data_IF_842361617299
#
_entry.id   IF_842361617299
#
_cell.length_a   1.000
_cell.length_b   1.000
_cell.length_c   1.000
_cell.angle_alpha   90.00
_cell.angle_beta   90.00
_cell.angle_gamma   90.00
#
_symmetry.space_group_name_H-M   'P 1'
#
loop_
_entity.id
_entity.type
_entity.pdbx_description
1 polymer ?
#
# COMPACT_ATOMS: atom_id res chain seq x y z
N UNK A 1 73.60 18.60 -27.26
CA UNK A 1 73.30 17.53 -26.43
C UNK A 1 72.49 17.64 -25.45
N UNK A 2 71.48 17.44 -24.77
CA UNK A 2 70.72 15.93 -25.37
C UNK A 2 69.36 16.53 -25.04
N UNK A 3 68.83 15.93 -26.12
CA UNK A 3 67.46 15.82 -26.42
C UNK A 3 66.85 14.65 -25.04
N UNK A 4 65.99 15.09 -24.68
CA UNK A 4 64.58 13.95 -23.35
C UNK A 4 64.31 13.45 -24.47
N UNK A 5 64.55 11.91 -24.20
CA UNK A 5 63.83 11.01 -25.45
C UNK A 5 62.49 10.66 -24.50
N UNK A 6 61.42 11.06 -24.99
CA UNK A 6 60.45 10.88 -24.97
C UNK A 6 59.79 9.41 -26.08
N UNK A 7 59.87 8.36 -25.00
CA UNK A 7 58.76 7.14 -24.87
C UNK A 7 59.19 5.96 -24.16
N UNK A 8 58.49 6.26 -23.05
CA UNK A 8 58.90 5.52 -22.01
C UNK A 8 57.27 5.05 -22.12
N UNK A 9 56.96 4.01 -22.59
CA UNK A 9 56.05 3.09 -22.69
C UNK A 9 55.10 2.17 -21.46
N UNK A 10 56.20 2.64 -20.48
CA UNK A 10 55.34 2.63 -18.23
C UNK A 10 54.83 3.43 -18.30
N UNK A 11 55.08 4.77 -18.95
CA UNK A 11 54.56 5.63 -17.91
C UNK A 11 52.64 5.28 -17.96
N UNK A 12 52.11 5.22 -19.74
CA UNK A 12 50.69 4.91 -19.29
C UNK A 12 50.64 3.83 -18.10
N UNK A 13 51.10 2.98 -18.24
CA UNK A 13 50.84 1.19 -17.29
C UNK A 13 50.57 2.05 -16.02
N UNK A 14 51.67 2.56 -15.64
CA UNK A 14 51.87 3.03 -14.10
C UNK A 14 50.64 3.54 -13.90
N UNK A 15 50.13 4.96 -15.14
CA UNK A 15 48.47 5.57 -14.45
C UNK A 15 47.43 4.99 -14.69
N UNK A 16 47.54 3.95 -15.05
CA UNK A 16 46.70 3.34 -15.76
C UNK A 16 46.15 2.31 -14.55
N UNK A 17 47.30 1.94 -13.59
CA UNK A 17 47.52 1.11 -12.43
C UNK A 17 47.28 2.03 -10.99
N UNK A 18 47.54 3.38 -11.05
CA UNK A 18 47.03 4.13 -9.97
C UNK A 18 45.80 4.43 -10.19
N UNK A 19 45.47 4.28 -11.40
CA UNK A 19 43.72 4.63 -11.40
C UNK A 19 43.15 3.59 -11.31
N UNK A 20 43.53 2.26 -10.91
CA UNK A 20 42.85 1.01 -11.04
C UNK A 20 42.82 1.14 -9.22
N UNK A 21 43.78 1.17 -8.37
CA UNK A 21 44.16 1.06 -7.32
C UNK A 21 43.39 2.50 -6.82
N UNK A 22 43.38 3.69 -7.40
CA UNK A 22 42.14 4.45 -7.06
C UNK A 22 40.71 4.13 -6.86
N UNK A 23 40.17 3.37 -8.09
CA UNK A 23 39.20 2.95 -8.38
C UNK A 23 38.63 2.12 -7.43
N UNK A 24 39.53 0.80 -7.21
CA UNK A 24 39.50 -0.51 -5.99
C UNK A 24 39.13 0.27 -4.78
N UNK A 25 40.13 1.12 -4.36
CA UNK A 25 40.16 2.05 -3.09
C UNK A 25 38.87 2.71 -3.10
N UNK A 26 38.00 3.26 -4.04
CA UNK A 26 36.85 4.10 -3.80
C UNK A 26 35.64 3.50 -3.81
N UNK A 27 36.23 2.14 -4.52
CA UNK A 27 35.49 1.38 -4.68
C UNK A 27 34.79 0.40 -3.24
N UNK A 28 36.05 -0.15 -2.41
CA UNK A 28 36.61 -0.74 -1.09
C UNK A 28 35.91 0.87 -0.30
N UNK A 29 36.10 1.50 -0.52
CA UNK A 29 35.67 3.01 0.21
C UNK A 29 33.77 2.96 0.63
N UNK A 30 33.39 2.86 -0.53
CA UNK A 30 31.80 2.81 -0.92
C UNK A 30 31.77 1.27 -0.55
N UNK A 31 32.19 0.00 -0.32
CA UNK A 31 31.74 -1.06 0.04
C UNK A 31 31.77 -1.19 2.12
N UNK A 32 32.96 -0.49 2.15
CA UNK A 32 33.10 -0.63 3.76
C UNK A 32 32.19 0.68 4.17
N UNK A 33 32.04 1.53 3.75
CA UNK A 33 31.16 2.79 3.85
C UNK A 33 29.28 2.19 3.25
N UNK A 34 29.15 0.91 3.13
CA UNK A 34 28.08 0.28 2.85
C UNK A 34 27.50 -0.64 4.76
N UNK A 35 28.13 -0.33 5.52
CA UNK A 35 28.10 -0.80 6.58
C UNK A 35 27.48 1.10 7.25
N UNK A 36 26.75 1.17 6.32
CA UNK A 36 25.84 2.54 6.26
C UNK A 36 24.59 2.32 7.30
N UNK A 37 24.53 1.64 9.15
CA UNK A 37 23.48 1.96 9.75
C UNK A 37 22.22 2.75 8.76
N UNK A 38 21.37 2.02 8.72
CA UNK A 38 19.59 2.90 8.53
C UNK A 38 19.75 3.42 9.12
N UNK A 39 19.71 5.12 9.09
CA UNK A 39 19.10 6.02 9.70
C UNK A 39 17.44 4.98 9.84
N UNK A 40 17.47 4.94 11.38
CA UNK A 40 15.87 4.57 11.21
C UNK A 40 14.98 5.87 12.02
N UNK A 41 14.44 6.19 11.65
CA UNK A 41 14.00 7.49 12.27
C UNK A 41 13.14 7.05 13.14
N UNK A 42 13.01 7.80 14.67
CA UNK A 42 12.19 8.01 15.77
C UNK A 42 11.33 8.18 15.31
N UNK A 43 9.66 7.62 16.25
CA UNK A 43 8.65 8.21 16.25
C UNK A 43 8.38 9.09 16.60
N UNK A 44 8.05 10.28 16.05
CA UNK A 44 8.39 11.66 16.88
C UNK A 44 6.99 11.52 17.94
N UNK A 45 6.85 12.13 19.08
CA UNK A 45 5.76 12.08 19.92
C UNK A 45 4.33 12.32 19.27
N UNK A 46 3.46 11.63 19.90
CA UNK A 46 2.17 11.51 19.48
C UNK A 46 1.27 11.27 21.17
N UNK A 47 0.39 11.82 20.84
CA UNK A 47 -1.09 11.19 21.86
C UNK A 47 -2.04 10.55 21.10
N UNK A 48 -2.53 9.36 21.91
CA UNK A 48 -3.58 8.70 21.50
C UNK A 48 -4.59 9.13 22.31
N UNK A 49 -6.09 10.44 21.75
CA UNK A 49 -7.52 10.35 22.33
C UNK A 49 -8.07 9.46 22.69
N UNK A 50 -8.80 9.37 24.11
CA UNK A 50 -9.40 9.20 24.48
C UNK A 50 -10.97 8.14 23.38
N UNK A 51 -11.15 7.59 23.40
CA UNK A 51 -12.38 6.78 22.01
C UNK A 51 -13.26 7.76 22.67
N UNK A 52 -14.42 7.77 21.44
CA UNK A 52 -15.86 8.79 21.75
C UNK A 52 -16.08 8.15 22.60
N UNK A 53 -16.96 9.01 23.37
CA UNK A 53 -18.44 8.33 24.17
C UNK A 53 -19.29 8.07 23.59
N UNK A 54 -20.46 6.58 23.65
CA UNK A 54 -21.22 6.42 22.66
C UNK A 54 -22.39 6.15 23.40
N UNK A 55 -23.82 6.47 23.43
CA UNK A 55 -24.74 5.90 24.00
C UNK A 55 -24.71 4.71 23.01
N UNK A 56 -25.46 3.21 23.01
CA UNK A 56 -26.22 2.31 22.19
C UNK A 56 -27.11 2.77 21.36
N UNK A 57 -28.14 3.45 22.00
CA UNK A 57 -29.51 4.17 21.01
C UNK A 57 -28.92 5.18 20.29
N UNK A 58 -27.91 5.51 19.99
CA UNK A 58 -27.39 6.38 19.16
C UNK A 58 -26.45 5.40 18.49
N UNK A 59 -26.45 4.23 18.44
CA UNK A 59 -25.11 3.75 17.18
C UNK A 59 -26.55 3.68 15.95
N UNK A 60 -26.04 4.53 14.95
CA UNK A 60 -26.54 3.99 13.38
C UNK A 60 -26.09 2.45 13.01
N UNK A 61 -26.69 1.71 12.59
CA UNK A 61 -26.23 0.53 11.73
C UNK A 61 -26.52 0.56 10.46
N UNK A 62 -25.12 0.79 9.52
CA UNK A 62 -25.06 1.38 8.15
C UNK A 62 -25.74 -0.27 7.51
N UNK A 63 -26.79 0.41 6.40
CA UNK A 63 -27.68 -0.74 5.86
C UNK A 63 -26.98 -0.59 4.19
N UNK A 64 -26.19 -2.03 4.38
CA UNK A 64 -25.24 -1.81 3.18
C UNK A 64 -26.22 -2.46 2.29
N UNK A 65 -27.73 -2.70 2.04
CA UNK A 65 -28.77 -3.75 1.17
C UNK A 65 -29.56 -2.54 1.17
N UNK A 66 -29.54 -1.18 1.28
CA UNK A 66 -30.35 -0.46 0.88
C UNK A 66 -30.09 0.73 -0.05
N UNK A 67 -31.30 0.56 -0.95
CA UNK A 67 -30.99 1.42 -1.69
C UNK A 67 -30.61 2.79 -1.76
N UNK A 68 -30.45 3.48 -0.72
CA UNK A 68 -29.65 4.79 -0.09
C UNK A 68 -28.10 4.67 -0.20
N UNK A 69 -27.51 3.76 -0.25
CA UNK A 69 -26.35 3.47 -0.05
C UNK A 69 -25.55 3.45 -1.60
N UNK A 70 -26.36 3.26 -2.53
CA UNK A 70 -25.78 3.73 -4.03
C UNK A 70 -24.50 4.43 -4.50
N UNK A 71 -24.97 5.54 -3.57
CA UNK A 71 -23.87 6.82 -3.47
C UNK A 71 -22.37 6.97 -2.38
N UNK A 72 -23.02 5.49 -1.74
CA UNK A 72 -21.41 5.49 -0.33
C UNK A 72 -20.38 4.98 -1.07
N UNK A 73 -19.49 6.07 -0.55
CA UNK A 73 -18.02 5.47 -0.30
C UNK A 73 -17.80 4.56 -0.17
N UNK A 74 -16.65 3.48 -0.92
CA UNK A 74 -16.42 2.10 -0.27
C UNK A 74 -15.21 2.89 1.35
N UNK A 75 -15.83 3.36 2.20
CA UNK A 75 -15.41 3.42 3.60
C UNK A 75 -16.19 2.84 4.66
N UNK A 76 -15.38 2.78 5.88
CA UNK A 76 -16.95 2.52 7.13
C UNK A 76 -17.40 3.80 7.28
N UNK A 77 -19.18 3.61 7.30
CA UNK A 77 -19.71 4.49 7.75
C UNK A 77 -19.71 4.60 9.16
N UNK A 78 -19.57 3.68 9.87
CA UNK A 78 -19.69 3.61 11.44
C UNK A 78 -18.15 4.62 11.79
N UNK A 79 -18.24 5.81 12.78
CA UNK A 79 -17.08 6.56 13.35
C UNK A 79 -16.25 5.38 14.16
N UNK A 80 -15.18 5.13 13.33
CA UNK A 80 -13.88 4.10 14.32
C UNK A 80 -13.52 5.12 15.11
N UNK A 81 -13.30 6.33 15.42
CA UNK A 81 -13.47 7.30 16.24
C UNK A 81 -14.05 6.04 17.76
N UNK A 82 -15.38 5.57 17.54
CA UNK A 82 -15.60 5.51 18.36
C UNK A 82 -15.15 3.82 19.46
N UNK A 83 -14.01 3.38 18.70
CA UNK A 83 -13.55 2.48 18.66
C UNK A 83 -12.03 2.73 19.11
N UNK A 84 -11.45 2.96 17.90
CA UNK A 84 -10.01 3.77 18.29
C UNK A 84 -9.63 4.87 17.38
N UNK A 85 -9.40 6.10 17.78
CA UNK A 85 -9.26 7.35 17.38
C UNK A 85 -7.97 7.75 16.77
N UNK A 86 -7.51 7.93 15.76
CA UNK A 86 -6.34 8.47 15.11
C UNK A 86 -5.52 9.16 16.66
N UNK A 87 -4.03 8.88 16.41
CA UNK A 87 -3.64 10.06 17.52
C UNK A 87 -3.25 11.38 16.84
N UNK A 88 -2.35 11.87 17.47
CA UNK A 88 -2.39 13.31 17.33
C UNK A 88 -1.02 13.95 17.03
N UNK A 89 0.26 12.56 16.23
CA UNK A 89 1.55 13.05 15.75
C UNK A 89 0.89 13.25 14.41
N UNK A 90 1.85 14.52 14.23
CA UNK A 90 1.73 14.93 13.16
C UNK A 90 3.06 14.23 12.01
N UNK A 91 3.69 13.20 12.33
CA UNK A 91 4.22 13.06 11.04
C UNK A 91 3.75 12.24 10.62
N UNK A 92 4.17 11.64 9.10
CA UNK A 92 3.85 10.76 8.50
C UNK A 92 4.33 9.22 8.82
N UNK A 93 3.40 8.72 8.70
CA UNK A 93 3.65 6.83 9.56
C UNK A 93 4.47 6.12 8.38
N UNK A 94 4.37 6.57 7.08
CA UNK A 94 4.78 5.97 6.02
C UNK A 94 6.31 6.22 5.72
N UNK A 95 6.77 7.53 6.45
CA UNK A 95 8.48 7.01 6.58
C UNK A 95 8.68 5.75 7.30
N UNK A 96 8.43 5.33 8.26
CA UNK A 96 9.15 4.55 8.95
C UNK A 96 8.60 3.12 7.80
N UNK A 97 7.08 2.77 8.00
CA UNK A 97 6.60 1.28 7.09
C UNK A 97 7.36 1.18 5.51
N UNK A 98 7.54 2.49 4.97
CA UNK A 98 8.53 2.61 3.50
C UNK A 98 9.95 2.33 3.40
N UNK A 99 10.66 2.31 4.59
CA UNK A 99 11.94 1.61 4.34
C UNK A 99 11.52 -0.12 4.43
N UNK A 100 10.69 -0.47 4.83
CA UNK A 100 10.37 -2.27 4.27
C UNK A 100 9.68 -2.40 3.08
N UNK A 101 10.18 -1.28 1.68
CA UNK A 101 9.63 -1.58 0.81
C UNK A 101 10.01 -3.30 -0.02
N UNK A 102 9.30 -3.65 -0.65
CA UNK A 102 9.18 -4.69 -0.93
C UNK A 102 10.46 -4.63 -2.08
N UNK A 103 11.67 -6.15 -2.17
CA UNK A 103 12.77 -5.91 -2.68
C UNK A 103 13.50 -4.91 -2.89
N UNK A 104 13.64 -4.22 -2.46
CA UNK A 104 14.72 -2.82 -2.50
C UNK A 104 14.93 -2.15 -1.86
N UNK A 105 14.13 -2.05 -0.40
CA UNK A 105 13.73 -1.19 0.80
C UNK A 105 14.79 -1.47 1.81
N UNK A 106 15.65 0.05 2.25
CA UNK A 106 16.99 -0.27 3.47
C UNK A 106 16.46 -1.30 4.08
N UNK A 107 15.45 -1.73 4.81
CA UNK A 107 15.14 -2.46 5.94
C UNK A 107 14.30 -4.29 4.93
N UNK A 108 14.59 -4.38 3.71
CA UNK A 108 14.11 -5.72 3.22
C UNK A 108 14.39 -6.78 4.68
N UNK A 109 15.99 -6.75 4.77
CA UNK A 109 16.35 -7.83 5.38
C UNK A 109 15.81 -8.25 6.96
N UNK A 110 15.28 -7.34 7.31
CA UNK A 110 14.77 -6.98 8.79
C UNK A 110 13.56 -7.31 8.59
N UNK A 111 12.57 -6.98 7.55
CA UNK A 111 11.44 -7.84 7.10
C UNK A 111 11.35 -9.27 6.78
N UNK A 112 12.53 -9.88 6.13
CA UNK A 112 12.86 -10.92 6.22
C UNK A 112 13.02 -12.33 7.36
N UNK A 113 13.71 -11.32 8.20
CA UNK A 113 14.53 -12.16 8.99
C UNK A 113 12.92 -12.37 10.37
N UNK A 114 12.35 -11.21 10.28
CA UNK A 114 11.05 -11.09 11.14
C UNK A 114 10.04 -12.34 10.43
N UNK A 115 9.90 -12.50 9.00
CA UNK A 115 9.03 -13.53 8.93
C UNK A 115 9.57 -14.40 9.18
N UNK A 116 10.77 -15.12 9.53
CA UNK A 116 11.47 -16.33 10.14
C UNK A 116 11.36 -16.49 11.40
N UNK A 117 11.45 -15.24 12.48
CA UNK A 117 10.61 -15.48 14.00
C UNK A 117 9.57 -16.00 14.10
N UNK A 118 8.11 -16.30 13.22
CA UNK A 118 7.10 -16.25 13.95
C UNK A 118 7.01 -17.46 14.30
N UNK A 119 6.07 -17.56 15.24
CA UNK A 119 5.34 -18.42 15.57
C UNK A 119 3.76 -18.91 15.59
N UNK A 120 3.40 -19.86 16.22
CA UNK A 120 2.17 -20.03 15.68
C UNK A 120 1.11 -19.37 16.81
N UNK A 121 0.13 -18.86 16.37
CA UNK A 121 -0.58 -17.84 17.27
C UNK A 121 -2.29 -18.66 17.48
N UNK A 122 -3.07 -17.91 18.09
CA UNK A 122 -4.69 -18.39 17.69
C UNK A 122 -5.09 -19.29 16.29
N UNK A 123 -6.04 -20.32 16.22
CA UNK A 123 -5.65 -20.52 15.47
C UNK A 123 -6.39 -19.80 13.61
N UNK A 124 -7.52 -18.67 14.33
CA UNK A 124 -8.56 -17.93 12.69
C UNK A 124 -6.72 -16.71 12.84
N UNK A 125 -5.62 -16.63 13.59
CA UNK A 125 -4.74 -15.57 13.55
C UNK A 125 -3.61 -16.11 12.50
N UNK A 126 -3.52 -17.17 12.78
CA UNK A 126 -1.93 -17.60 12.11
C UNK A 126 -0.91 -17.68 12.88
N UNK A 127 0.20 -17.61 11.77
CA UNK A 127 1.45 -16.83 12.06
C UNK A 127 1.97 -15.30 12.44
N UNK A 128 2.04 -15.31 13.61
CA UNK A 128 2.96 -14.65 14.65
C UNK A 128 4.12 -13.61 14.34
N UNK A 129 4.66 -12.40 14.88
CA UNK A 129 6.00 -12.15 15.61
C UNK A 129 5.67 -12.74 17.33
N UNK A 130 7.07 -12.97 17.98
CA UNK A 130 6.78 -13.33 19.34
C UNK A 130 6.52 -11.61 19.84
N UNK A 131 5.68 -11.88 21.34
CA UNK A 131 5.10 -10.32 21.55
C UNK A 131 6.07 -9.28 22.19
N UNK A 132 7.11 -9.75 22.27
CA UNK A 132 8.40 -8.67 23.03
C UNK A 132 9.44 -8.32 21.23
N UNK A 133 8.89 -8.46 20.09
CA UNK A 133 9.55 -8.92 19.02
C UNK A 133 10.27 -7.31 18.67
N UNK A 134 11.02 -6.88 18.31
CA UNK A 134 11.89 -5.91 18.19
C UNK A 134 10.84 -4.77 17.40
N UNK A 135 10.90 -5.47 16.01
CA UNK A 135 9.61 -4.35 14.97
C UNK A 135 8.44 -4.42 15.53
N UNK A 136 8.12 -5.41 16.36
CA UNK A 136 6.52 -5.15 16.74
C UNK A 136 6.81 -3.77 17.80
N UNK A 137 7.54 -3.56 18.88
CA UNK A 137 7.94 -2.42 19.74
C UNK A 137 8.02 -1.06 19.00
N UNK A 138 8.75 -1.39 18.11
CA UNK A 138 9.62 -0.30 17.29
C UNK A 138 8.40 0.56 16.32
N UNK A 139 7.46 -0.13 15.74
CA UNK A 139 6.40 0.28 15.48
C UNK A 139 5.28 0.82 15.84
N UNK A 140 5.16 0.22 17.28
CA UNK A 140 3.89 1.04 18.07
C UNK A 140 3.74 2.47 18.00
N UNK A 141 4.82 3.56 18.25
CA UNK A 141 4.25 4.78 18.30
C UNK A 141 4.17 5.87 16.77
N UNK A 142 4.86 4.78 15.58
CA UNK A 142 4.57 4.83 14.44
C UNK A 142 2.87 4.71 14.11
N UNK A 143 1.93 3.99 14.87
CA UNK A 143 0.70 3.51 14.44
C UNK A 143 -0.21 4.57 15.43
N UNK A 144 0.75 5.19 15.97
CA UNK A 144 0.16 6.53 17.14
C UNK A 144 0.09 8.08 16.23
N UNK A 145 0.48 7.72 14.68
CA UNK A 145 0.35 9.00 14.48
C UNK A 145 -1.15 9.72 13.67
N UNK A 146 -0.97 10.65 12.90
CA UNK A 146 -2.77 10.84 12.49
C UNK A 146 -2.65 10.80 10.87
N UNK A 147 -1.09 10.49 10.24
CA UNK A 147 -1.21 10.33 8.75
C UNK A 147 -0.50 9.15 8.10
N UNK A 148 -0.49 8.88 7.43
CA UNK A 148 0.12 7.97 6.29
C UNK A 148 0.18 7.87 4.88
N UNK A 149 0.67 8.77 4.14
CA UNK A 149 1.02 8.95 3.06
C UNK A 149 1.96 8.50 1.66
N UNK A 150 1.83 7.44 1.43
CA UNK A 150 3.27 7.05 0.44
C UNK A 150 3.89 7.56 -1.03
N UNK A 151 2.88 8.57 -1.19
CA UNK A 151 2.92 8.62 -2.86
C UNK A 151 2.66 10.45 -2.72
N UNK A 152 3.33 11.27 -3.42
CA UNK A 152 4.68 11.14 -3.73
C UNK A 152 5.47 10.93 -2.80
N UNK A 153 5.32 11.51 -1.84
CA UNK A 153 5.75 12.08 -0.15
C UNK A 153 7.14 10.88 -0.02
N UNK A 154 6.72 9.43 0.05
CA UNK A 154 8.08 8.17 0.49
C UNK A 154 8.33 7.70 -0.74
N UNK A 155 7.30 7.30 -1.88
CA UNK A 155 7.78 6.94 -3.05
C UNK A 155 7.27 7.92 -4.10
N UNK A 156 8.28 8.78 -5.46
CA UNK A 156 8.27 8.37 -6.42
C UNK A 156 6.83 8.13 -7.36
N UNK A 157 6.11 8.16 -7.79
CA UNK A 157 5.22 7.80 -9.06
C UNK A 157 6.52 7.21 -9.72
N UNK A 158 6.45 5.92 -10.30
CA UNK A 158 6.88 5.61 -11.39
C UNK A 158 6.95 4.65 -12.05
N UNK A 159 5.36 4.76 -12.26
CA UNK A 159 4.31 4.40 -13.11
C UNK A 159 4.30 2.82 -12.85
N UNK A 160 4.35 1.64 -13.50
CA UNK A 160 4.46 0.17 -12.93
C UNK A 160 6.04 -0.13 -12.42
N UNK A 161 6.88 0.44 -12.14
CA UNK A 161 7.97 0.67 -11.48
C UNK A 161 7.43 0.87 -10.22
N UNK A 162 6.58 1.76 -9.66
CA UNK A 162 6.14 2.77 -8.74
C UNK A 162 6.06 1.69 -7.40
N UNK A 163 6.74 2.11 -6.24
CA UNK A 163 7.24 1.35 -5.39
C UNK A 163 6.03 0.84 -4.19
N UNK A 164 6.05 -0.44 -3.65
CA UNK A 164 4.98 -0.80 -2.78
C UNK A 164 5.74 -1.16 -1.76
N UNK A 165 4.93 -0.78 -0.31
CA UNK A 165 5.73 -1.29 1.17
C UNK A 165 5.09 -2.68 1.20
N UNK A 166 6.08 -3.10 2.16
CA UNK A 166 6.04 -5.08 1.73
C UNK A 166 4.35 -5.20 3.25
N UNK A 167 3.87 -4.98 2.47
CA UNK A 167 2.17 -5.50 3.32
C UNK A 167 1.75 -6.45 4.06
N UNK A 168 2.94 -7.52 3.97
CA UNK A 168 3.09 -8.94 4.77
C UNK A 168 3.47 -8.60 6.25
N UNK A 169 4.60 -7.26 6.46
CA UNK A 169 4.75 -6.76 7.57
C UNK A 169 3.38 -6.27 8.28
N UNK A 170 2.78 -5.00 8.04
CA UNK A 170 1.85 -4.70 8.96
C UNK A 170 0.66 -6.06 9.49
N UNK A 171 0.44 -6.26 8.34
CA UNK A 171 -1.09 -8.12 8.42
C UNK A 171 0.11 -8.68 9.63
N UNK A 172 1.04 -9.29 9.58
CA UNK A 172 1.68 -9.75 10.88
C UNK A 172 1.83 -8.84 12.18
N UNK A 173 2.40 -7.62 11.90
CA UNK A 173 2.28 -6.85 13.87
C UNK A 173 0.97 -6.44 14.40
N UNK A 174 -0.42 -6.79 13.37
CA UNK A 174 -1.42 -6.55 13.30
C UNK A 174 -1.74 -8.39 14.09
N UNK A 175 -1.91 -8.86 13.56
CA UNK A 175 -1.86 -10.37 14.11
C UNK A 175 -1.08 -10.61 15.25
N UNK A 176 0.11 -10.39 15.36
CA UNK A 176 0.62 -10.12 16.94
C UNK A 176 0.02 -9.32 17.81
N UNK A 177 -0.31 -8.42 17.93
CA UNK A 177 -1.03 -7.14 18.31
C UNK A 177 -2.30 -7.89 19.07
N UNK A 178 -3.24 -8.20 18.26
CA UNK A 178 -4.09 -8.96 18.57
C UNK A 178 -4.23 -10.22 19.50
N UNK A 179 -3.16 -11.17 19.55
CA UNK A 179 -3.03 -11.92 20.15
C UNK A 179 -1.72 -11.59 21.29
N UNK A 180 -1.77 -10.57 21.22
CA UNK A 180 -0.63 -10.37 22.83
C UNK A 180 -2.17 -9.54 23.80
N UNK A 181 -3.16 -8.81 22.88
CA UNK A 181 -3.73 -8.32 23.61
C UNK A 181 -4.94 -9.37 23.90
N UNK A 182 -5.25 -10.26 23.22
CA UNK A 182 -5.66 -12.04 23.98
C UNK A 182 -5.06 -12.44 24.54
N UNK A 183 -3.86 -12.19 24.82
CA UNK A 183 -3.53 -12.89 26.25
C UNK A 183 -3.40 -11.96 27.51
N UNK A 184 -3.89 -11.01 26.77
CA UNK A 184 -3.73 -10.12 28.16
C UNK A 184 -4.52 -9.93 29.49
N UNK A 185 -4.18 -10.09 30.46
CA UNK A 185 -4.63 -9.64 31.93
C UNK A 185 -5.74 -8.95 31.78
N UNK A 186 -5.14 -7.92 31.84
CA UNK A 186 -6.57 -6.73 31.95
C UNK A 186 -6.96 -6.49 30.60
N UNK A 187 -8.70 -5.84 30.49
CA UNK A 187 -9.23 -5.33 29.28
C UNK A 187 -8.53 -4.25 28.40
N UNK A 188 -8.19 -3.07 29.56
CA UNK A 188 -7.78 -2.16 29.20
C UNK A 188 -6.23 -2.28 28.26
N UNK A 189 -5.36 -3.16 28.63
CA UNK A 189 -4.22 -3.47 27.92
C UNK A 189 -4.46 -4.61 26.70
N UNK A 190 -5.07 -4.93 26.96
CA UNK A 190 -6.19 -6.16 25.25
C UNK A 190 -6.42 -4.62 24.51
N UNK A 191 -7.39 -3.53 24.87
CA UNK A 191 -8.14 -2.71 24.10
C UNK A 191 -6.50 -2.12 23.56
N UNK A 192 -5.31 -1.38 24.03
CA UNK A 192 -4.07 -0.96 23.30
C UNK A 192 -3.81 -1.21 22.28
N UNK A 193 -3.56 -2.86 22.24
CA UNK A 193 -2.99 -3.39 21.08
C UNK A 193 -4.12 -3.49 20.30
N UNK A 194 -5.47 -3.68 20.30
CA UNK A 194 -6.86 -3.70 19.55
C UNK A 194 -7.32 -2.53 18.71
N UNK A 195 -6.81 -1.45 19.48
CA UNK A 195 -7.02 -0.11 19.36
C UNK A 195 -5.62 0.19 18.58
N UNK A 196 -4.37 -0.39 18.83
CA UNK A 196 -3.81 0.16 17.67
C UNK A 196 -3.46 -0.55 16.47
N UNK A 197 -4.11 -1.63 16.24
CA UNK A 197 -4.36 -2.52 15.11
C UNK A 197 -5.74 -2.07 14.06
N UNK A 198 -6.40 -1.22 14.87
CA UNK A 198 -7.33 -0.34 14.45
C UNK A 198 -6.68 0.63 13.28
N UNK A 199 -6.08 1.81 14.58
CA UNK A 199 -5.24 2.79 13.93
C UNK A 199 -4.56 2.55 12.11
N UNK A 200 -3.99 1.54 12.90
CA UNK A 200 -2.69 0.87 11.14
C UNK A 200 -4.14 0.33 10.21
N UNK A 201 -4.60 0.00 10.69
CA UNK A 201 -5.77 0.20 9.75
C UNK A 201 -6.33 1.28 8.81
N UNK A 202 -7.01 1.99 9.90
CA UNK A 202 -7.24 3.25 9.16
C UNK A 202 -6.02 4.34 8.55
N UNK A 203 -4.90 3.83 8.84
CA UNK A 203 -3.79 4.37 8.23
C UNK A 203 -3.95 4.59 6.86
N UNK A 204 -3.84 2.63 7.03
CA UNK A 204 -3.46 2.18 5.12
C UNK A 204 -4.70 2.08 4.36
N UNK A 205 -5.49 3.07 4.98
CA UNK A 205 -6.80 3.27 3.96
C UNK A 205 -7.38 4.80 4.06
N UNK A 206 -6.37 5.73 4.04
CA UNK A 206 -5.90 7.13 3.93
C UNK A 206 -6.39 7.24 2.15
N UNK A 207 -6.53 8.46 1.84
CA UNK A 207 -6.20 8.47 0.40
C UNK A 207 -5.66 8.82 -0.40
N UNK A 208 -4.13 8.57 0.10
CA UNK A 208 -2.50 8.54 -0.70
C UNK A 208 -2.19 7.15 -0.62
N UNK A 209 -2.68 6.11 -0.56
CA UNK A 209 -2.66 5.01 -0.54
C UNK A 209 -2.83 3.80 -1.44
N UNK A 210 -1.99 2.73 -1.91
CA UNK A 210 -2.78 1.84 -3.27
C UNK A 210 -3.46 1.05 -2.95
N UNK A 211 -4.63 1.06 -3.61
CA UNK A 211 -5.86 -0.27 -3.35
C UNK A 211 -5.37 -1.50 -2.97
N UNK A 212 -4.07 -2.15 -2.90
CA UNK A 212 -3.95 -3.19 -2.20
C UNK A 212 -3.11 -2.81 -0.62
N UNK A 213 -3.01 -1.07 -0.36
CA UNK A 213 -2.75 -0.93 1.09
C UNK A 213 -3.98 -1.03 1.69
N UNK A 214 -5.22 -0.56 1.35
CA UNK A 214 -6.78 -0.17 1.88
C UNK A 214 -7.21 -1.68 1.65
N UNK A 215 -7.64 -2.59 1.06
CA UNK A 215 -7.57 -4.09 1.55
C UNK A 215 -6.31 -4.66 2.63
N UNK A 216 -5.58 -4.83 3.12
CA UNK A 216 -4.64 -4.58 3.77
C UNK A 216 -5.10 -3.95 5.28
N UNK A 217 -5.75 -2.93 5.11
CA UNK A 217 -5.78 -1.76 6.05
C UNK A 217 -7.12 -2.00 6.51
N UNK A 218 -8.19 -2.84 5.78
CA UNK A 218 -9.15 -3.49 6.38
C UNK A 218 -9.50 -4.64 6.56
N UNK A 219 -8.26 -5.33 6.17
CA UNK A 219 -7.99 -6.78 7.22
C UNK A 219 -7.63 -5.98 8.41
N UNK A 220 -6.64 -5.39 8.57
CA UNK A 220 -6.47 -4.87 9.75
C UNK A 220 -6.92 -4.63 11.08
N UNK A 221 -8.33 -3.73 10.46
CA UNK A 221 -9.56 -3.39 11.07
C UNK A 221 -10.47 -4.48 11.37
N UNK A 222 -10.24 -5.48 10.51
CA UNK A 222 -11.65 -6.89 10.80
C UNK A 222 -10.84 -7.94 12.03
N UNK A 223 -9.52 -7.66 11.34
CA UNK A 223 -8.79 -8.59 12.84
C UNK A 223 -8.54 -8.23 14.22
N UNK A 224 -8.74 -6.75 14.40
CA UNK A 224 -8.55 -6.16 15.65
C UNK A 224 -9.77 -5.86 16.26
N UNK A 225 -11.04 -5.66 15.52
CA UNK A 225 -12.35 -5.32 16.01
C UNK A 225 -12.98 -6.83 16.32
N UNK A 226 -12.71 -7.93 15.79
CA UNK A 226 -13.05 -9.06 16.32
C UNK A 226 -12.43 -9.70 17.41
N UNK A 227 -10.93 -9.05 18.12
CA UNK A 227 -10.10 -8.82 18.77
C UNK A 227 -11.02 -8.22 20.04
N UNK A 228 -11.70 -7.49 20.04
CA UNK A 228 -12.30 -6.35 20.51
C UNK A 228 -13.82 -6.92 21.14
N UNK A 229 -14.09 -7.44 19.67
CA UNK A 229 -15.32 -8.05 20.46
C UNK A 229 -15.44 -9.50 20.94
N UNK A 230 -14.73 -10.29 20.99
CA UNK A 230 -14.40 -11.40 21.82
C UNK A 230 -13.98 -11.19 22.89
N UNK A 231 -12.93 -10.63 23.47
CA UNK A 231 -12.54 -9.42 24.62
C UNK A 231 -13.87 -9.15 25.57
N UNK A 232 -14.46 -8.24 24.47
CA UNK A 232 -15.47 -7.60 25.37
C UNK A 232 -16.75 -8.49 25.64
N UNK A 233 -17.21 -9.68 24.58
CA UNK A 233 -17.81 -10.76 25.48
C UNK A 233 -17.60 -11.80 26.50
N UNK A 234 -15.83 -11.56 26.64
CA UNK A 234 -15.79 -12.82 27.50
C UNK A 234 -16.02 -11.83 29.07
N UNK A 235 -15.37 -10.13 28.96
CA UNK A 235 -16.04 -9.67 30.15
C UNK A 235 -17.30 -9.05 30.48
N UNK A 236 -18.32 -9.47 29.67
CA UNK A 236 -19.59 -9.02 29.54
C UNK A 236 -20.02 -7.47 29.30
N UNK A 237 -19.27 -6.90 28.17
CA UNK A 237 -19.19 -5.68 27.84
C UNK A 237 -20.27 -5.70 26.71
N UNK A 238 -21.82 -5.68 26.61
CA UNK A 238 -22.86 -6.47 25.44
C UNK A 238 -22.77 -4.61 24.70
N UNK A 239 -21.90 -3.35 25.16
CA UNK A 239 -22.37 -2.21 24.66
C UNK A 239 -21.05 -2.56 23.52
N UNK A 240 -19.35 -2.65 24.02
CA UNK A 240 -18.25 -2.64 23.43
C UNK A 240 -18.91 -3.58 22.63
N UNK A 241 -19.29 -4.96 22.69
CA UNK A 241 -19.76 -6.48 22.45
C UNK A 241 -20.60 -5.38 20.63
N UNK A 242 -21.74 -4.78 20.93
CA UNK A 242 -22.37 -4.57 19.85
C UNK A 242 -21.62 -3.10 18.86
N UNK A 243 -21.04 -2.43 19.38
CA UNK A 243 -20.07 -1.37 18.58
C UNK A 243 -19.45 -2.23 17.84
N UNK A 244 -18.41 -3.27 18.21
CA UNK A 244 -17.31 -4.26 17.64
C UNK A 244 -18.04 -4.91 16.35
N UNK A 245 -19.36 -5.47 16.92
CA UNK A 245 -20.15 -6.07 15.98
C UNK A 245 -20.81 -5.47 14.61
N UNK A 246 -21.14 -3.91 14.75
CA UNK A 246 -21.32 -3.36 13.82
C UNK A 246 -20.35 -3.17 12.72
N UNK A 247 -19.45 -2.48 13.19
CA UNK A 247 -17.93 -2.16 12.84
C UNK A 247 -17.69 -3.55 12.09
N UNK A 248 -17.71 -4.87 12.50
CA UNK A 248 -17.66 -6.00 11.83
C UNK A 248 -18.44 -6.13 10.40
N UNK A 249 -19.67 -6.21 10.66
CA UNK A 249 -20.55 -5.88 9.81
C UNK A 249 -20.41 -5.11 8.42
N UNK A 250 -19.42 -4.09 8.62
CA UNK A 250 -19.13 -3.51 7.27
C UNK A 250 -17.93 -4.21 6.66
N UNK A 251 -17.19 -4.81 6.87
CA UNK A 251 -16.33 -5.35 6.41
C UNK A 251 -16.08 -6.53 5.10
N UNK A 252 -17.21 -7.38 5.25
CA UNK A 252 -18.16 -7.53 3.85
C UNK A 252 -18.70 -6.81 2.78
N UNK A 253 -19.51 -5.99 3.24
CA UNK A 253 -19.46 -5.03 1.94
C UNK A 253 -18.49 -4.30 1.38
N UNK A 254 -17.70 -3.63 2.58
CA UNK A 254 -16.67 -2.74 1.41
C UNK A 254 -15.94 -4.02 1.11
N UNK A 255 -15.32 -5.28 1.35
CA UNK A 255 -14.28 -5.86 0.54
C UNK A 255 -15.37 -6.19 -1.01
N UNK A 256 -16.25 -6.76 -0.41
CA UNK A 256 -17.25 -7.31 -2.09
C UNK A 256 -17.13 -5.54 -3.08
N UNK A 257 -17.38 -4.63 -2.80
CA UNK A 257 -17.30 -3.18 -3.27
C UNK A 257 -16.10 -3.45 -3.95
N UNK A 258 -14.69 -3.07 -3.05
CA UNK A 258 -13.58 -3.08 -4.15
C UNK A 258 -13.27 -4.41 -4.61
N UNK A 259 -14.06 -5.56 -4.29
CA UNK A 259 -13.90 -6.55 -6.04
C UNK A 259 -14.57 -6.31 -6.78
N UNK A 260 -15.90 -5.80 -7.16
CA UNK A 260 -16.79 -5.67 -7.60
C UNK A 260 -15.98 -4.04 -8.68
N UNK A 261 -15.14 -2.79 -7.87
CA UNK A 261 -14.74 -2.33 -9.01
C UNK A 261 -13.63 -2.88 -9.97
N UNK A 262 -12.73 -3.48 -8.63
CA UNK A 262 -11.60 -3.96 -9.31
C UNK A 262 -11.55 -4.64 -10.72
N UNK A 263 -12.70 -5.04 -10.22
CA UNK A 263 -13.20 -6.64 -11.62
C UNK A 263 -13.39 -5.71 -12.54
N UNK A 264 -14.62 -4.48 -12.36
CA UNK A 264 -15.08 -3.79 -13.35
C UNK A 264 -14.02 -3.17 -14.11
N UNK A 265 -12.76 -2.94 -13.56
CA UNK A 265 -11.20 -1.97 -14.44
C UNK A 265 -10.53 -2.96 -14.73
N UNK A 266 -10.15 -3.66 -14.44
CA UNK A 266 -8.79 -4.74 -14.29
C UNK A 266 -9.06 -5.41 -15.69
N UNK A 267 -7.62 -5.15 -16.52
CA UNK A 267 -8.00 -5.44 -18.21
C UNK A 267 -6.81 -7.05 -18.15
N UNK A 268 -6.54 -7.22 -17.13
CA UNK A 268 -6.22 -9.09 -17.18
C UNK A 268 -7.04 -9.79 -18.19
N UNK A 269 -8.21 -9.54 -18.04
CA UNK A 269 -9.08 -10.88 -18.81
C UNK A 269 -9.47 -10.85 -20.54
N UNK A 270 -8.51 -9.21 -20.82
CA UNK A 270 -8.66 -8.42 -21.86
C UNK A 270 -7.55 -8.79 -22.59
N UNK A 271 -6.90 -9.85 -22.61
CA UNK A 271 -5.08 -10.01 -22.71
C UNK A 271 -5.37 -11.90 -23.66
N UNK A 272 -5.48 -11.66 -25.18
CA UNK A 272 -5.43 -13.01 -25.65
C UNK A 272 -4.52 -13.16 -27.15
N UNK A 273 -4.45 -14.30 -27.13
CA UNK A 273 -3.65 -14.50 -28.40
C UNK A 273 -4.46 -14.43 -29.18
N UNK A 274 -4.12 -13.74 -30.73
CA UNK A 274 -4.84 -14.17 -31.74
C UNK A 274 -4.62 -15.02 -32.87
N UNK A 275 -5.25 -14.80 -34.18
CA UNK A 275 -4.67 -15.89 -34.54
C UNK A 275 -3.36 -16.25 -35.36
N UNK A 276 -2.73 -14.80 -35.10
CA UNK A 276 -1.11 -15.07 -35.60
C UNK A 276 -0.44 -15.64 -34.41
N UNK A 277 -0.87 -15.89 -33.05
CA UNK A 277 -0.65 -16.14 -31.80
C UNK A 277 -0.20 -15.00 -31.16
N UNK A 278 -0.05 -13.53 -31.40
CA UNK A 278 0.24 -12.49 -30.89
C UNK A 278 -0.32 -12.17 -29.88
N UNK A 279 -0.14 -11.71 -28.69
CA UNK A 279 -0.69 -10.90 -27.76
C UNK A 279 -0.78 -9.83 -27.69
N UNK A 280 -2.68 -9.69 -27.53
CA UNK A 280 -3.30 -8.58 -28.35
C UNK A 280 -4.48 -8.08 -27.17
N UNK A 281 -4.46 -7.17 -26.82
CA UNK A 281 -5.78 -6.59 -25.99
C UNK A 281 -6.93 -6.49 -26.72
N UNK A 282 -8.20 -6.47 -26.37
CA UNK A 282 -9.36 -6.22 -26.73
C UNK A 282 -10.88 -6.28 -25.60
N UNK A 283 -11.01 -5.23 -25.72
CA UNK A 283 -11.68 -4.88 -24.75
C UNK A 283 -13.13 -5.74 -24.18
N UNK A 284 -13.82 -6.37 -23.45
CA UNK A 284 -15.61 -6.12 -23.33
C UNK A 284 -16.43 -5.19 -23.57
N UNK A 285 -17.46 -4.93 -24.03
CA UNK A 285 -18.30 -4.14 -24.56
C UNK A 285 -18.69 -3.35 -23.43
N UNK A 286 -18.49 -3.58 -22.53
CA UNK A 286 -18.54 -2.36 -21.29
C UNK A 286 -17.38 -1.85 -20.33
N UNK A 287 -16.44 -2.19 -20.70
CA UNK A 287 -15.53 -2.40 -19.91
C UNK A 287 -14.24 -0.87 -20.42
N UNK A 288 -14.27 -0.50 -21.27
CA UNK A 288 -13.48 0.60 -21.50
C UNK A 288 -14.93 1.72 -20.71
N UNK A 289 -15.92 1.63 -21.11
CA UNK A 289 -16.94 2.89 -20.74
C UNK A 289 -16.89 2.65 -19.17
N UNK A 290 -16.56 1.62 -18.31
CA UNK A 290 -16.67 1.29 -16.91
C UNK A 290 -15.21 2.05 -16.38
N UNK A 291 -13.95 1.88 -16.70
CA UNK A 291 -12.84 2.82 -16.67
C UNK A 291 -13.11 3.92 -17.18
N UNK A 292 -13.59 4.83 -18.26
CA UNK A 292 -13.57 5.92 -17.94
C UNK A 292 -14.59 6.48 -17.30
N UNK A 293 -15.40 6.09 -16.67
CA UNK A 293 -16.68 6.11 -15.97
C UNK A 293 -15.80 6.52 -14.59
N UNK A 294 -15.07 5.46 -14.14
CA UNK A 294 -14.20 5.69 -12.70
C UNK A 294 -13.31 6.71 -12.78
N UNK A 295 -12.62 6.62 -13.74
CA UNK A 295 -11.30 7.69 -14.15
C UNK A 295 -11.97 9.25 -14.27
N UNK A 296 -13.23 9.61 -14.45
CA UNK A 296 -13.78 10.81 -14.53
C UNK A 296 -14.95 11.03 -13.38
N UNK A 297 -15.09 10.30 -12.55
CA UNK A 297 -16.54 10.29 -11.34
C UNK A 297 -16.02 9.78 -10.53
N UNK A 298 -15.63 8.84 -10.02
CA UNK A 298 -15.20 8.16 -8.59
C UNK A 298 -14.93 8.92 -7.55
N UNK A 299 -15.43 8.85 -6.60
CA UNK A 299 -15.27 9.89 -5.10
C UNK A 299 -13.78 9.27 -4.77
N UNK A 300 -13.03 8.18 -4.89
CA UNK A 300 -12.00 7.95 -4.11
C UNK A 300 -11.20 7.96 -5.28
N UNK A 301 -10.14 8.60 -4.96
CA UNK A 301 -8.95 9.14 -5.73
C UNK A 301 -7.97 8.07 -6.34
N UNK A 302 -7.94 6.62 -5.40
CA UNK A 302 -7.24 5.33 -5.78
C UNK A 302 -8.11 5.03 -6.69
N UNK A 303 -9.41 5.14 -6.83
CA UNK A 303 -9.97 4.04 -8.03
C UNK A 303 -9.77 5.10 -9.37
N UNK A 304 -9.63 6.20 -9.41
CA UNK A 304 -9.36 6.98 -10.50
C UNK A 304 -8.43 6.07 -10.56
N UNK A 305 -7.36 7.00 -9.90
CA UNK A 305 -5.82 7.03 -10.24
C UNK A 305 -5.51 5.39 -11.04
N UNK A 306 -6.05 3.98 -10.39
CA UNK A 306 -5.96 2.87 -10.68
C UNK A 306 -6.68 2.88 -12.61
N UNK A 307 -7.96 4.02 -12.69
CA UNK A 307 -8.55 3.40 -14.28
C UNK A 307 -7.99 4.58 -14.72
N UNK A 308 -6.64 5.42 -14.84
CA UNK A 308 -5.62 6.55 -15.03
C UNK A 308 -4.67 5.59 -15.97
N UNK A 309 -4.18 4.17 -15.03
CA UNK A 309 -3.60 3.75 -15.85
C UNK A 309 -4.11 2.34 -16.54
N UNK A 310 -5.25 2.11 -16.40
CA UNK A 310 -5.87 1.20 -17.60
C UNK A 310 -6.16 2.18 -18.71
N UNK A 311 -6.67 3.26 -18.55
CA UNK A 311 -6.48 4.54 -19.97
C UNK A 311 -5.13 4.58 -20.67
N UNK A 312 -4.43 4.84 -20.07
CA UNK A 312 -2.23 4.42 -20.61
C UNK A 312 -2.41 3.09 -21.27
N UNK A 313 -3.00 1.83 -20.62
CA UNK A 313 -2.51 0.70 -21.62
C UNK A 313 -4.03 1.09 -22.97
N UNK A 314 -5.18 1.47 -22.62
CA UNK A 314 -5.80 1.08 -23.87
C UNK A 314 -5.35 2.17 -25.02
N UNK A 315 -4.96 3.24 -24.74
CA UNK A 315 -3.98 4.32 -25.20
C UNK A 315 -3.31 3.73 -26.21
N UNK A 316 -2.48 3.11 -25.79
CA UNK A 316 -1.02 2.24 -26.57
C UNK A 316 -1.60 0.52 -27.23
N UNK A 317 -2.50 0.41 -26.60
CA UNK A 317 -2.41 -0.95 -26.85
C UNK A 317 -4.00 -1.96 -27.78
N UNK A 318 -5.53 -0.55 -27.11
CA UNK A 318 -6.37 -0.85 -27.23
C UNK A 318 -6.82 -0.44 -28.98
N UNK A 319 -8.16 -0.40 -29.70
CA UNK A 319 -8.31 -0.25 -30.98
C UNK A 319 -8.19 0.99 -31.35
N UNK A 320 -7.97 1.48 -32.44
CA UNK A 320 -7.89 3.00 -32.99
C UNK A 320 -8.57 3.66 -32.30
N UNK A 321 -10.36 3.62 -32.17
CA UNK A 321 -11.21 3.89 -31.59
C UNK A 321 -10.94 4.52 -30.28
N UNK A 322 -10.58 3.41 -29.41
CA UNK A 322 -10.77 3.43 -28.19
C UNK A 322 -9.67 4.35 -27.78
N UNK A 323 -8.46 4.07 -28.71
CA UNK A 323 -7.13 4.88 -28.47
C UNK A 323 -7.07 6.36 -28.26
N UNK A 324 -8.05 6.60 -29.33
CA UNK A 324 -8.00 8.28 -29.74
C UNK A 324 -9.06 8.58 -28.62
N UNK A 325 -9.89 7.84 -28.15
CA UNK A 325 -11.04 8.50 -26.87
C UNK A 325 -10.18 8.49 -25.33
N UNK A 326 -9.60 7.26 -25.04
CA UNK A 326 -8.51 7.32 -24.09
C UNK A 326 -7.79 8.51 -24.21
N UNK A 327 -7.11 8.89 -25.26
CA UNK A 327 -6.48 10.45 -25.25
C UNK A 327 -6.96 11.45 -24.97
N UNK A 328 -8.28 11.35 -25.74
CA UNK A 328 -9.07 12.23 -25.22
C UNK A 328 -9.36 12.77 -23.66
N UNK A 329 -10.03 11.69 -23.19
CA UNK A 329 -10.34 11.33 -21.40
C UNK A 329 -8.84 11.98 -21.05
N UNK A 330 -7.81 11.20 -20.80
CA UNK A 330 -6.48 11.45 -20.57
C UNK A 330 -6.29 13.00 -20.47
N UNK A 331 -6.51 13.33 -21.56
CA UNK A 331 -6.18 14.88 -21.46
C UNK A 331 -7.26 15.73 -21.04
N UNK A 332 -8.40 15.80 -21.13
CA UNK A 332 -9.58 16.63 -20.32
C UNK A 332 -8.96 16.49 -18.41
N UNK A 333 -9.12 15.19 -18.30
CA UNK A 333 -8.79 14.77 -16.60
C UNK A 333 -7.15 15.47 -16.55
N UNK A 334 -5.92 15.72 -16.95
CA UNK A 334 -5.00 16.04 -17.16
C UNK A 334 -5.19 17.72 -16.72
N UNK A 335 -6.15 18.43 -17.06
CA UNK A 335 -6.96 19.63 -16.15
C UNK A 335 -7.87 19.50 -14.80
N UNK A 336 -7.84 18.46 -14.56
CA UNK A 336 -8.43 18.18 -12.78
C UNK A 336 -8.42 19.30 -11.97
N UNK A 337 -9.20 19.67 -11.28
CA UNK A 337 -9.23 20.42 -9.92
C UNK A 337 -8.00 19.74 -8.89
N UNK A 338 -8.46 18.28 -8.77
CA UNK A 338 -7.35 17.49 -7.83
C UNK A 338 -5.88 17.39 -8.51
N UNK A 339 -4.73 17.84 -8.22
CA UNK A 339 -3.45 18.08 -9.16
C UNK A 339 -2.92 16.43 -8.98
N UNK A 340 -3.67 15.68 -8.00
CA UNK A 340 -2.72 14.26 -7.88
C UNK A 340 -3.23 13.08 -9.46
N UNK A 341 -4.98 13.70 -9.39
CA UNK A 341 -5.23 13.07 -10.38
C UNK A 341 -4.68 13.59 -11.72
N UNK A 342 -4.68 15.03 -12.25
CA UNK A 342 -4.29 15.68 -13.36
C UNK A 342 -2.64 14.95 -13.62
N UNK A 343 -1.73 14.81 -12.49
CA UNK A 343 -0.70 14.25 -12.51
C UNK A 343 -0.46 13.05 -13.15
N UNK A 344 -1.46 12.09 -12.12
CA UNK A 344 -1.02 10.43 -13.06
C UNK A 344 -2.18 10.94 -14.41
N UNK A 345 -2.49 11.92 -14.75
CA UNK A 345 -3.69 11.45 -16.52
C UNK A 345 -2.38 12.51 -17.27
N UNK A 346 -1.58 13.62 -16.55
CA UNK A 346 -0.57 13.73 -17.96
C UNK A 346 0.71 12.36 -17.86
N UNK A 347 1.03 12.19 -16.41
CA UNK A 347 1.85 10.67 -16.52
C UNK A 347 1.47 9.77 -17.73
N UNK A 348 -0.09 9.63 -17.87
CA UNK A 348 -0.59 8.60 -18.58
C UNK A 348 -0.43 9.10 -19.82
N UNK A 349 0.01 10.01 -20.21
CA UNK A 349 -0.28 10.28 -21.39
C UNK A 349 1.54 10.67 -21.78
N UNK A 350 2.25 11.17 -21.42
CA UNK A 350 3.69 11.00 -21.48
C UNK A 350 4.85 9.74 -21.48
N UNK A 351 4.01 8.59 -20.91
CA UNK A 351 4.27 7.41 -20.45
C UNK A 351 4.21 6.22 -21.23
N UNK A 352 4.38 6.15 -22.87
CA UNK A 352 3.65 4.94 -23.32
C UNK A 352 4.17 3.76 -22.93
N UNK A 353 2.93 2.53 -23.25
CA UNK A 353 3.34 1.73 -22.86
C UNK A 353 3.42 0.77 -24.15
N UNK A 354 4.37 -0.56 -24.44
CA UNK A 354 3.89 -1.72 -25.14
C UNK A 354 3.93 -2.57 -24.40
N UNK A 355 3.91 -4.25 -25.40
CA UNK A 355 3.50 -5.39 -24.90
C UNK A 355 4.97 -5.79 -23.85
N UNK A 356 6.49 -5.44 -24.38
CA UNK A 356 7.62 -5.74 -23.35
C UNK A 356 7.28 -5.45 -22.12
N UNK A 357 6.94 -3.89 -21.80
CA UNK A 357 6.45 -3.63 -20.58
C UNK A 357 5.45 -4.33 -20.31
N UNK A 358 4.30 -4.40 -20.34
CA UNK A 358 3.58 -5.50 -19.85
C UNK A 358 3.77 -6.68 -19.67
N UNK A 359 5.03 -7.71 -20.26
CA UNK A 359 5.42 -8.78 -19.71
C UNK A 359 6.56 -8.39 -18.61
N UNK A 360 7.26 -7.73 -19.03
CA UNK A 360 8.22 -7.38 -17.51
C UNK A 360 7.15 -6.89 -16.68
N UNK A 361 6.46 -6.44 -16.44
CA UNK A 361 5.56 -6.39 -15.07
C UNK A 361 4.62 -7.50 -15.10
N UNK A 362 4.40 -8.55 -15.07
CA UNK A 362 3.67 -9.80 -14.96
C UNK A 362 2.34 -9.22 -15.70
N UNK A 363 1.86 -8.69 -16.07
CA UNK A 363 0.33 -8.54 -16.76
C UNK A 363 0.35 -9.30 -17.11
N UNK A 364 1.02 -9.57 -18.36
CA UNK A 364 0.51 -10.55 -19.45
C UNK A 364 2.27 -11.36 -19.54
N UNK A 365 1.48 -13.12 -19.50
CA UNK A 365 3.01 -14.04 -19.16
C UNK A 365 2.23 -14.60 -20.63
N UNK A 366 3.35 -14.57 -21.58
CA UNK A 366 3.47 -15.40 -22.57
C UNK A 366 3.22 -17.35 -22.77
N UNK A 367 3.49 -17.19 -21.44
CA UNK A 367 3.42 -18.83 -20.82
C UNK A 367 2.29 -19.29 -20.51
N UNK A 368 1.41 -18.57 -20.10
CA UNK A 368 -0.10 -18.96 -19.39
C UNK A 368 -1.17 -18.56 -20.46
N UNK A 369 -0.80 -17.42 -21.14
CA UNK A 369 -1.70 -17.04 -22.15
C UNK A 369 -1.84 -17.84 -23.60
#
# INVERSE_FOLDING_TARGET
MTSLNRDSKTWPVILAAAVIVILAGSLGARLIGRDGSVVVPDAPDATIPAPTEFYVADLEVPCWTCPSNTDWSLRFQTDLDLLAPLGTGTANAAEWFGLFAKDVGPRKDDATAAMERRIEGPEWLGQILPADDPLLLEAEPWCDQATMTYYPDIFELDGYATRITNLLLPLNMVRSWVARGLSAESTEKALEDFRRSIRLGRLLRQEDVVVISDLVGLACIHLATRGVYERALADGDLELALLASVVLGEVAPQRLGTKKHLTSTDLIDSFFRDDQGEIVLRLKSDKFDAIVETAESASDRRMRCEALIGLNIILNLGEPEESARAFEVLSEIAGDADPKVADGARWSLENPIDMEVMERVGLVNPKKM
#
